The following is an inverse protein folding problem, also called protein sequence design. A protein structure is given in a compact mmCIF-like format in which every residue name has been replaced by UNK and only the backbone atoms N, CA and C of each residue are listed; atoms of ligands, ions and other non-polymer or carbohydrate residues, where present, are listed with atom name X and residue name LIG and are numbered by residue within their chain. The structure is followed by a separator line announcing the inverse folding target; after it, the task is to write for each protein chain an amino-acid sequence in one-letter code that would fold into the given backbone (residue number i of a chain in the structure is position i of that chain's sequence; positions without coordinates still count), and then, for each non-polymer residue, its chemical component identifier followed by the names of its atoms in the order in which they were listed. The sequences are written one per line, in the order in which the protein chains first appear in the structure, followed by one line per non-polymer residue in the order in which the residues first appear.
data_IF_384707106833
#
_entry.id   IF_384707106833
#
_cell.length_a   1.000
_cell.length_b   1.000
_cell.length_c   1.000
_cell.angle_alpha   90.00
_cell.angle_beta   90.00
_cell.angle_gamma   90.00
#
_symmetry.space_group_name_H-M   'P 1'
#
loop_
_entity.id
_entity.type
_entity.pdbx_description
1 polymer ?
#
# COMPACT_ATOMS: atom_id res chain seq x y z
N UNK A 1 -65.26 4.13 20.82
CA UNK A 1 -64.25 3.49 21.49
C UNK A 1 -63.29 2.93 20.24
N UNK A 2 -62.90 3.72 19.44
CA UNK A 2 -61.66 3.14 17.96
C UNK A 2 -60.96 3.56 17.95
N UNK A 3 -60.20 4.53 18.76
CA UNK A 3 -58.59 4.94 18.73
C UNK A 3 -57.99 3.92 19.02
N UNK A 4 -58.46 3.13 19.98
CA UNK A 4 -57.19 2.06 20.32
C UNK A 4 -57.27 0.47 19.68
N UNK A 5 -57.73 0.65 18.67
CA UNK A 5 -57.50 -0.67 17.45
C UNK A 5 -56.63 -0.29 16.43
N UNK A 6 -56.71 1.25 15.80
CA UNK A 6 -55.84 1.70 14.84
C UNK A 6 -54.32 1.65 15.42
N UNK A 7 -54.39 2.21 16.56
CA UNK A 7 -53.09 1.52 17.46
C UNK A 7 -52.10 0.43 17.64
N UNK A 8 -52.94 -0.37 17.92
CA UNK A 8 -52.41 -1.83 18.05
C UNK A 8 -52.29 -2.61 16.38
N UNK A 9 -52.83 -2.28 15.41
CA UNK A 9 -52.48 -2.49 14.11
C UNK A 9 -51.58 -2.01 13.28
N UNK A 10 -51.09 -0.96 13.67
CA UNK A 10 -49.69 -0.31 13.43
C UNK A 10 -48.81 -1.19 14.07
N UNK A 11 -48.77 -0.84 15.26
CA UNK A 11 -47.48 -1.95 16.10
C UNK A 11 -47.35 -2.51 16.40
N UNK A 12 -48.59 -3.60 15.51
CA UNK A 12 -48.25 -4.93 15.09
C UNK A 12 -47.98 -5.50 13.82
N UNK A 13 -47.56 -3.96 12.77
CA UNK A 13 -47.86 -4.02 11.37
C UNK A 13 -46.04 -3.40 11.49
N UNK A 14 -45.65 -2.81 12.41
CA UNK A 14 -44.43 -2.40 12.66
C UNK A 14 -43.65 -3.33 13.17
N UNK A 15 -44.12 -4.34 14.76
CA UNK A 15 -43.47 -5.74 14.72
C UNK A 15 -42.72 -6.59 13.84
N UNK A 16 -44.04 -7.00 13.01
CA UNK A 16 -44.00 -7.93 11.96
C UNK A 16 -43.01 -7.51 10.68
N UNK A 17 -43.08 -6.47 10.82
CA UNK A 17 -41.89 -6.06 9.49
C UNK A 17 -40.30 -5.93 10.03
N UNK A 18 -40.32 -5.80 11.74
CA UNK A 18 -38.95 -5.70 12.07
C UNK A 18 -38.59 -7.10 11.99
N UNK A 19 -39.79 -7.94 12.15
CA UNK A 19 -39.52 -9.34 12.50
C UNK A 19 -39.08 -10.43 11.03
N UNK A 20 -39.61 -9.88 10.22
CA UNK A 20 -39.44 -10.22 8.81
C UNK A 20 -38.26 -9.57 8.45
N UNK A 21 -37.39 -8.43 8.27
CA UNK A 21 -36.64 -7.41 8.48
C UNK A 21 -35.60 -8.31 8.85
N UNK A 22 -35.51 -8.34 10.38
CA UNK A 22 -34.54 -9.25 10.67
C UNK A 22 -34.44 -10.69 10.26
N UNK A 23 -35.60 -11.57 10.03
CA UNK A 23 -35.05 -12.34 9.48
C UNK A 23 -34.49 -12.88 8.46
N UNK A 24 -34.23 -12.40 7.74
CA UNK A 24 -34.29 -11.77 5.98
C UNK A 24 -32.72 -11.82 6.49
N UNK A 25 -32.21 -10.78 7.48
CA UNK A 25 -30.73 -10.85 7.31
C UNK A 25 -30.04 -11.94 7.96
N UNK A 26 -30.55 -12.51 8.72
CA UNK A 26 -30.34 -13.85 9.38
C UNK A 26 -29.99 -15.22 8.48
N UNK A 27 -30.91 -15.12 7.51
CA UNK A 27 -31.08 -16.24 6.53
C UNK A 27 -29.91 -15.62 5.57
N UNK A 28 -29.75 -14.36 5.18
CA UNK A 28 -28.18 -13.80 4.67
C UNK A 28 -26.83 -14.25 5.11
N UNK A 29 -27.31 -13.92 6.20
CA UNK A 29 -25.88 -14.00 6.91
C UNK A 29 -25.71 -15.96 6.94
N UNK A 30 -26.85 -16.55 7.29
CA UNK A 30 -26.28 -17.64 7.61
C UNK A 30 -26.12 -18.23 5.92
N UNK A 31 -26.35 -18.28 4.74
CA UNK A 31 -26.33 -18.65 3.39
C UNK A 31 -24.82 -17.90 3.08
N UNK A 32 -24.72 -16.50 3.32
CA UNK A 32 -23.26 -15.93 3.14
C UNK A 32 -21.91 -15.89 4.34
N UNK A 33 -22.30 -16.13 5.07
CA UNK A 33 -21.55 -16.25 6.38
C UNK A 33 -19.72 -16.99 6.06
N UNK A 34 -19.65 -18.08 5.58
CA UNK A 34 -18.50 -18.42 5.19
C UNK A 34 -17.51 -17.00 3.66
N UNK A 35 -18.53 -17.17 3.20
CA UNK A 35 -17.67 -15.82 1.90
C UNK A 35 -18.18 -14.63 2.34
N UNK A 36 -18.60 -13.93 2.61
CA UNK A 36 -19.04 -12.55 3.93
C UNK A 36 -17.13 -12.75 4.66
N UNK A 37 -16.50 -13.95 5.94
CA UNK A 37 -15.88 -14.13 6.20
C UNK A 37 -14.74 -13.97 5.44
N UNK A 38 -14.69 -14.81 4.53
CA UNK A 38 -13.49 -14.93 3.51
C UNK A 38 -13.11 -13.56 2.97
N UNK A 39 -13.97 -13.03 2.25
CA UNK A 39 -14.15 -11.50 1.93
C UNK A 39 -13.38 -10.42 2.54
N UNK A 40 -13.83 -10.38 3.98
CA UNK A 40 -13.31 -9.74 5.01
C UNK A 40 -12.03 -10.24 5.23
N UNK A 41 -11.61 -11.14 5.23
CA UNK A 41 -10.06 -11.78 5.10
C UNK A 41 -9.26 -10.92 4.23
N UNK A 42 -9.76 -11.16 2.97
CA UNK A 42 -8.95 -10.84 1.81
C UNK A 42 -8.95 -9.11 1.72
N UNK A 43 -9.84 -8.56 2.24
CA UNK A 43 -10.27 -7.05 2.36
C UNK A 43 -9.04 -6.75 3.24
N UNK A 44 -8.66 -7.60 4.64
CA UNK A 44 -7.79 -7.24 5.76
C UNK A 44 -6.22 -7.47 5.34
N UNK A 45 -6.29 -8.52 4.53
CA UNK A 45 -4.66 -8.84 3.89
C UNK A 45 -4.76 -7.73 2.93
N UNK A 46 -5.06 -7.52 1.92
CA UNK A 46 -5.50 -6.20 0.87
C UNK A 46 -4.65 -4.89 1.31
N UNK A 47 -5.33 -4.14 2.62
CA UNK A 47 -4.99 -3.24 3.25
C UNK A 47 -3.73 -3.33 3.69
N UNK A 48 -3.41 -4.45 4.65
CA UNK A 48 -1.78 -5.10 4.90
C UNK A 48 -1.01 -4.53 4.19
N UNK A 49 -1.12 -5.20 2.97
CA UNK A 49 -0.18 -5.33 2.10
C UNK A 49 0.03 -4.12 1.45
N UNK A 50 -0.95 -3.25 1.24
CA UNK A 50 -1.21 -1.60 0.54
C UNK A 50 -0.18 -0.88 1.55
N UNK A 51 -0.62 -1.16 2.64
CA UNK A 51 0.10 -0.45 4.13
C UNK A 51 2.06 -0.74 4.17
N UNK A 52 1.91 -2.02 4.22
CA UNK A 52 3.63 -3.04 4.04
C UNK A 52 4.43 -2.23 3.20
N UNK A 53 3.64 -2.05 1.92
CA UNK A 53 4.62 -1.14 0.63
C UNK A 53 4.74 0.06 0.61
N UNK A 54 3.43 0.73 0.95
CA UNK A 54 3.29 2.36 1.39
C UNK A 54 4.45 2.62 1.87
N UNK A 55 4.26 2.29 3.44
CA UNK A 55 5.56 2.55 4.80
C UNK A 55 6.48 2.05 4.35
N UNK A 56 7.34 0.75 4.02
CA UNK A 56 8.44 0.62 3.48
C UNK A 56 9.13 1.84 2.47
N UNK A 57 8.11 2.19 1.57
CA UNK A 57 9.17 3.40 0.45
C UNK A 57 9.73 4.23 1.09
N UNK A 58 8.87 4.93 2.42
CA UNK A 58 8.96 6.43 2.59
C UNK A 58 10.40 6.10 3.62
N UNK A 59 10.64 5.16 4.36
CA UNK A 59 11.76 5.14 5.02
C UNK A 59 13.04 5.03 4.03
N UNK A 60 12.32 3.71 3.37
CA UNK A 60 13.58 3.44 2.18
C UNK A 60 14.21 4.64 1.23
N UNK A 61 13.16 6.09 0.65
CA UNK A 61 13.41 7.11 0.77
C UNK A 61 14.21 8.39 1.08
N UNK A 62 14.26 8.21 2.56
CA UNK A 62 15.52 9.21 3.40
C UNK A 62 16.36 7.93 3.13
N UNK A 63 16.64 7.26 3.46
CA UNK A 63 18.16 6.17 3.47
C UNK A 63 18.88 6.24 2.00
N UNK A 64 17.78 5.77 1.10
CA UNK A 64 18.40 5.94 -0.36
C UNK A 64 18.81 7.73 -0.96
N UNK A 65 17.88 8.65 -0.43
CA UNK A 65 18.46 9.88 -0.58
C UNK A 65 19.86 10.25 0.08
N UNK A 66 20.82 9.36 1.17
CA UNK A 66 21.83 9.50 2.18
C UNK A 66 22.36 8.64 1.57
N UNK A 67 22.07 7.91 0.71
CA UNK A 67 23.17 7.08 0.23
C UNK A 67 23.43 7.36 -1.55
N UNK A 68 22.69 8.54 -2.13
CA UNK A 68 22.57 8.55 -3.83
C UNK A 68 23.73 9.96 -3.41
N UNK A 69 23.83 10.51 -2.33
CA UNK A 69 24.66 12.06 -2.54
C UNK A 69 26.40 11.17 -2.69
N UNK A 70 27.12 10.47 -2.07
CA UNK A 70 28.52 10.24 -2.71
C UNK A 70 28.70 9.80 -3.64
N UNK A 71 27.37 8.97 -4.41
CA UNK A 71 26.88 8.76 -5.80
C UNK A 71 27.37 9.68 -6.98
N UNK A 72 26.32 10.71 -6.39
CA UNK A 72 26.34 12.06 -7.21
C UNK A 72 27.65 12.98 -7.13
N UNK A 73 28.59 13.02 -5.80
CA UNK A 73 29.25 13.72 -5.89
C UNK A 73 30.45 12.68 -6.87
N UNK A 74 30.88 11.61 -6.72
CA UNK A 74 31.68 10.79 -7.54
C UNK A 74 31.26 10.96 -8.91
N UNK A 75 30.01 11.10 -9.26
CA UNK A 75 29.40 11.62 -10.61
C UNK A 75 30.12 12.63 -11.15
N UNK A 76 30.12 13.56 -10.52
CA UNK A 76 30.65 15.16 -10.72
C UNK A 76 31.87 15.44 -10.73
N UNK A 77 33.11 14.57 -10.03
CA UNK A 77 34.32 14.94 -10.02
C UNK A 77 34.65 13.27 -11.43
N UNK A 78 33.70 13.30 -12.63
CA UNK A 78 33.87 12.28 -13.32
C UNK A 78 34.05 11.18 -13.00
N UNK A 79 34.51 10.64 -11.66
CA UNK A 79 34.74 8.89 -11.06
C UNK A 79 33.55 8.07 -11.72
N UNK A 80 33.11 7.93 -12.86
CA UNK A 80 32.21 7.09 -13.00
C UNK A 80 31.65 5.59 -12.31
N UNK A 81 32.65 5.08 -12.62
CA UNK A 81 33.05 3.20 -12.46
C UNK A 81 32.81 3.78 -10.68
N UNK A 82 33.38 4.86 -9.64
CA UNK A 82 32.89 4.55 -8.14
C UNK A 82 31.45 5.06 -8.51
N UNK A 83 31.02 5.89 -9.08
CA UNK A 83 29.93 6.39 -8.97
C UNK A 83 28.77 5.57 -9.25
N UNK A 84 28.96 4.11 -10.36
CA UNK A 84 28.35 3.15 -10.64
C UNK A 84 28.01 2.49 -9.13
N UNK A 85 29.51 1.92 -9.60
CA UNK A 85 29.78 1.05 -8.56
C UNK A 85 29.95 0.77 -7.03
N UNK A 86 29.94 2.44 -6.65
CA UNK A 86 30.21 2.25 -5.18
C UNK A 86 31.81 2.12 -5.03
N UNK A 87 31.83 2.42 -3.43
CA UNK A 87 33.15 1.50 -2.56
C UNK A 87 33.07 0.79 -2.27
N UNK A 88 33.61 -0.77 -2.36
CA UNK A 88 32.54 -1.67 -1.25
C UNK A 88 32.77 -1.76 0.05
N UNK A 89 31.70 -1.65 0.98
CA UNK A 89 31.67 -1.45 2.21
C UNK A 89 31.53 -0.33 2.88
N UNK A 90 31.72 1.36 2.03
CA UNK A 90 31.69 2.48 1.90
C UNK A 90 31.20 3.36 1.46
N UNK A 91 30.95 2.85 0.13
CA UNK A 91 29.13 4.03 -0.27
C UNK A 91 28.64 2.65 -0.98
N UNK A 92 27.48 3.28 -1.90
CA UNK A 92 26.54 2.82 -2.46
C UNK A 92 26.75 3.13 -3.80
N UNK A 93 27.24 2.32 -5.12
CA UNK A 93 26.85 3.31 -6.24
C UNK A 93 25.42 3.55 -6.68
N UNK A 94 25.63 3.66 -7.91
CA UNK A 94 23.76 3.86 -8.67
C UNK A 94 23.27 2.78 -8.84
N UNK A 95 23.59 1.66 -9.33
CA UNK A 95 23.90 -0.02 -9.47
C UNK A 95 23.02 -0.78 -8.04
N UNK A 96 23.29 -0.12 -7.39
CA UNK A 96 22.92 -0.68 -6.26
C UNK A 96 21.99 0.28 -5.62
N UNK A 97 21.70 1.62 -5.48
CA UNK A 97 20.79 2.07 -4.95
C UNK A 97 19.39 2.23 -6.05
N UNK A 98 19.55 1.91 -7.12
CA UNK A 98 18.51 1.67 -8.10
C UNK A 98 17.97 0.23 -8.23
N UNK A 99 18.33 -0.90 -7.63
CA UNK A 99 17.98 -2.30 -7.38
C UNK A 99 17.38 -1.70 -6.03
N UNK A 100 18.14 -1.89 -4.53
CA UNK A 100 17.65 -1.61 -3.32
C UNK A 100 16.56 -0.55 -3.08
N UNK A 101 16.46 0.13 -3.96
CA UNK A 101 15.77 1.62 -2.83
C UNK A 101 14.20 1.99 -4.23
N UNK A 102 14.18 0.57 -5.72
CA UNK A 102 13.37 0.69 -6.59
C UNK A 102 11.93 1.14 -6.26
N UNK A 103 11.22 2.06 -6.75
CA UNK A 103 10.12 2.65 -7.00
C UNK A 103 9.89 3.84 -5.26
N UNK A 104 11.85 4.41 -5.39
CA UNK A 104 11.94 5.70 -4.01
C UNK A 104 12.17 6.68 -5.59
N UNK A 105 12.14 7.69 -5.09
CA UNK A 105 12.28 9.09 -6.42
C UNK A 105 14.05 8.98 -6.39
N UNK A 106 14.67 8.73 -5.44
CA UNK A 106 16.23 8.42 -5.44
C UNK A 106 16.63 7.17 -6.28
N UNK A 107 16.04 6.39 -6.22
CA UNK A 107 16.09 5.11 -7.57
C UNK A 107 15.98 5.66 -8.50
N UNK A 108 15.29 6.18 -8.94
CA UNK A 108 14.62 6.99 -10.38
C UNK A 108 15.81 7.59 -10.43
N UNK A 109 16.34 8.42 -9.83
CA UNK A 109 17.37 9.57 -10.20
C UNK A 109 18.84 8.68 -10.34
N UNK A 110 19.01 7.69 -9.30
CA UNK A 110 20.18 6.98 -9.45
C UNK A 110 20.25 5.86 -10.92
N UNK A 111 19.04 5.45 -11.51
CA UNK A 111 18.24 5.07 -12.77
C UNK A 111 19.25 5.68 -13.97
N UNK A 112 18.72 7.36 -13.93
CA UNK A 112 19.27 8.27 -14.96
C UNK A 112 20.21 8.08 -14.98
N UNK A 113 20.91 8.31 -13.99
CA UNK A 113 22.71 9.18 -13.74
C UNK A 113 23.05 7.54 -13.77
N UNK A 114 22.96 6.54 -13.92
CA UNK A 114 23.59 5.24 -14.56
C UNK A 114 23.52 5.06 -16.37
N UNK A 115 22.56 5.49 -16.62
CA UNK A 115 22.59 5.79 -17.50
C UNK A 115 23.20 6.70 -19.16
N UNK A 116 23.45 7.74 -18.14
CA UNK A 116 24.46 9.04 -17.90
C UNK A 116 25.72 8.57 -18.03
N UNK A 117 26.43 8.02 -16.81
CA UNK A 117 27.19 7.44 -16.79
C UNK A 117 28.22 6.58 -17.74
N UNK A 118 26.99 5.67 -18.75
CA UNK A 118 27.31 4.62 -19.54
C UNK A 118 27.37 5.43 -20.90
N UNK A 119 27.22 6.72 -20.99
CA UNK A 119 26.65 6.89 -22.84
C UNK A 119 28.79 7.22 -22.98
N UNK A 120 29.06 7.12 -24.20
CA UNK A 120 30.33 6.99 -24.35
C UNK A 120 30.55 8.74 -24.77
N UNK A 121 31.78 9.06 -24.21
CA UNK A 121 31.99 10.06 -24.12
C UNK A 121 33.40 10.70 -25.01
#
# INVERSE_FOLDING_TARGET
MTKHNQQTNSAEELIDNLNQGVSTWEKILEKYSKLILGGVLLVVLGVMAMFYFKNQKEKNNQEAISKLYPAEEAFSKGEFDKALNGEKGVTDGFNKIASEYAGTKAADKATYSQSLALLPR
#
